data_IF_940149610055
#
_entry.id   IF_940149610055
#
_cell.length_a   1.000
_cell.length_b   1.000
_cell.length_c   1.000
_cell.angle_alpha   90.00
_cell.angle_beta   90.00
_cell.angle_gamma   90.00
#
_symmetry.space_group_name_H-M   'P 1'
#
loop_
_entity.id
_entity.type
_entity.pdbx_description
1 polymer ?
#
# COMPACT_ATOMS: atom_id res chain seq x y z
N UNK A 1 7.49 5.59 4.52
CA UNK A 1 6.02 5.12 4.92
C UNK A 1 6.26 4.38 6.04
N UNK A 2 5.99 4.29 7.17
CA UNK A 2 6.42 3.33 7.94
C UNK A 2 4.92 2.72 8.97
N UNK A 3 4.83 1.44 9.17
CA UNK A 3 3.92 0.53 9.71
C UNK A 3 3.92 0.23 10.77
N UNK A 4 3.80 0.40 12.55
CA UNK A 4 4.49 -0.22 12.97
C UNK A 4 3.93 -1.63 13.32
N UNK A 5 4.10 -2.84 14.06
CA UNK A 5 4.18 -4.00 14.51
C UNK A 5 2.53 -4.00 14.20
N UNK A 6 1.66 -5.15 14.34
CA UNK A 6 0.44 -4.90 14.28
C UNK A 6 -0.30 -3.97 13.71
N UNK A 7 -0.05 -3.41 12.80
CA UNK A 7 -0.65 -1.85 12.93
C UNK A 7 -1.18 -2.16 11.16
N UNK A 8 -2.23 -1.42 10.66
CA UNK A 8 -2.44 -1.49 9.24
C UNK A 8 -3.17 0.02 8.66
N UNK A 9 -3.34 0.17 7.85
CA UNK A 9 -3.63 1.75 7.00
C UNK A 9 -5.22 1.02 6.34
N UNK A 10 -5.88 2.49 5.98
CA UNK A 10 -6.96 2.30 5.60
C UNK A 10 -7.12 1.30 4.16
N UNK A 11 -8.00 0.62 3.70
CA UNK A 11 -8.44 0.47 2.30
C UNK A 11 -8.60 1.20 1.66
N UNK A 12 -8.29 1.67 0.56
CA UNK A 12 -7.96 3.21 0.11
C UNK A 12 -7.70 2.71 -1.67
N UNK A 13 -8.47 3.74 -2.63
CA UNK A 13 -8.00 3.84 -3.80
C UNK A 13 -7.82 5.05 -4.34
N UNK A 14 -6.91 5.46 -5.36
CA UNK A 14 -6.69 6.84 -5.83
C UNK A 14 -7.29 6.85 -7.39
N UNK A 15 -7.32 7.71 -7.73
CA UNK A 15 -8.40 7.97 -9.22
C UNK A 15 -7.54 8.37 -10.04
N UNK A 16 -6.67 9.09 -10.15
CA UNK A 16 -5.81 9.57 -10.80
C UNK A 16 -4.14 9.44 -10.57
N UNK A 17 -3.61 9.23 -9.26
CA UNK A 17 -2.66 8.25 -9.32
C UNK A 17 -1.99 7.13 -9.17
N UNK A 18 -0.70 6.75 -9.84
CA UNK A 18 -0.39 5.51 -9.21
C UNK A 18 0.34 5.44 -8.19
N UNK A 19 1.15 4.63 -7.44
CA UNK A 19 1.51 4.39 -6.72
C UNK A 19 2.98 3.22 -6.54
N UNK A 20 4.40 3.57 -6.77
CA UNK A 20 5.30 2.83 -6.80
C UNK A 20 6.08 2.44 -5.66
N UNK A 21 5.65 1.27 -5.09
CA UNK A 21 6.60 1.29 -3.67
C UNK A 21 7.84 -0.06 -3.51
N UNK A 22 8.40 0.22 -2.96
CA UNK A 22 9.86 -0.69 -2.79
C UNK A 22 9.99 -0.57 -1.08
N UNK A 23 10.12 -2.18 -0.30
CA UNK A 23 9.81 -2.85 0.47
C UNK A 23 11.50 -2.34 1.25
N UNK A 24 11.86 -1.18 2.06
CA UNK A 24 13.24 -1.19 2.19
C UNK A 24 13.51 -1.56 3.55
N UNK A 25 12.27 -2.35 4.34
CA UNK A 25 12.85 -2.59 5.80
C UNK A 25 11.41 -3.82 6.05
N UNK A 26 11.71 -4.45 6.57
CA UNK A 26 10.58 -5.53 7.53
C UNK A 26 9.39 -6.14 6.22
N UNK A 27 8.97 -7.14 6.20
CA UNK A 27 7.80 -7.73 5.50
C UNK A 27 6.04 -6.75 5.28
N UNK A 28 5.66 -6.86 4.20
CA UNK A 28 4.72 -5.78 4.34
C UNK A 28 3.65 -6.66 3.67
N UNK A 29 2.48 -6.99 4.20
CA UNK A 29 1.04 -7.50 2.80
C UNK A 29 0.43 -6.51 2.62
N UNK A 30 0.21 -6.92 1.55
CA UNK A 30 -0.55 -6.50 0.84
C UNK A 30 -1.61 -6.59 0.24
N UNK A 31 -2.99 -6.28 1.01
CA UNK A 31 -4.33 -6.80 0.84
C UNK A 31 -5.51 -5.61 -0.39
N UNK A 32 -5.61 -6.27 -1.20
CA UNK A 32 -6.50 -6.03 -2.43
C UNK A 32 -7.62 -6.50 -2.79
N UNK A 33 -8.27 -5.66 -2.56
CA UNK A 33 -10.17 -6.08 -2.36
C UNK A 33 -10.52 -7.25 -3.07
N UNK A 34 -11.30 -7.84 -3.32
CA UNK A 34 -11.73 -9.04 -3.97
C UNK A 34 -11.20 -9.99 -4.46
N UNK A 35 -10.77 -10.75 -5.48
CA UNK A 35 -10.28 -11.61 -5.79
C UNK A 35 -8.80 -11.94 -5.72
N UNK A 36 -8.02 -10.75 -5.77
CA UNK A 36 -6.22 -10.75 -5.45
C UNK A 36 -6.02 -10.81 -4.52
N UNK A 37 -6.63 -11.39 -3.69
CA UNK A 37 -6.53 -11.37 -2.45
C UNK A 37 -5.28 -10.66 -1.39
N UNK A 38 -4.16 -11.49 -0.62
CA UNK A 38 -2.81 -11.14 0.12
C UNK A 38 -1.31 -11.12 -0.52
N UNK A 39 -0.87 -10.07 -0.85
CA UNK A 39 0.65 -10.60 -1.50
C UNK A 39 1.54 -10.32 -0.42
N UNK A 40 2.59 -10.75 -0.13
CA UNK A 40 3.50 -10.88 0.75
C UNK A 40 4.49 -9.93 0.06
N UNK A 41 5.06 -8.84 0.60
CA UNK A 41 6.25 -8.10 0.26
C UNK A 41 7.33 -8.39 0.63
N UNK A 42 8.48 -8.89 0.48
CA UNK A 42 9.61 -8.81 1.13
C UNK A 42 10.52 -8.00 0.95
N UNK A 43 11.73 -7.98 1.72
CA UNK A 43 12.73 -6.55 1.34
C UNK A 43 12.93 -6.73 0.06
N UNK A 44 13.32 -5.52 -0.47
CA UNK A 44 13.55 -5.04 -1.44
C UNK A 44 12.53 -5.46 -2.85
N UNK A 45 11.14 -6.45 -2.38
CA UNK A 45 10.29 -6.32 -3.25
C UNK A 45 9.52 -5.30 -4.04
N UNK A 46 8.79 -4.76 -4.52
CA UNK A 46 8.35 -3.96 -5.68
C UNK A 46 6.99 -4.33 -5.71
N UNK A 47 6.09 -2.96 -6.03
CA UNK A 47 4.66 -3.32 -6.71
C UNK A 47 4.46 -2.04 -7.01
N UNK A 48 3.46 -2.04 -7.72
CA UNK A 48 2.78 -1.11 -8.48
C UNK A 48 1.29 -0.84 -8.60
N UNK A 49 0.85 0.09 -7.76
CA UNK A 49 -0.69 0.10 -7.52
C UNK A 49 -1.29 1.18 -8.57
N UNK A 50 -2.04 0.74 -9.46
CA UNK A 50 -2.69 1.62 -10.51
C UNK A 50 -3.83 2.21 -10.07
N UNK A 51 -4.30 3.28 -10.62
CA UNK A 51 -5.50 4.42 -10.81
C UNK A 51 -6.83 3.31 -10.40
N UNK A 52 -6.94 3.73 -9.63
CA UNK A 52 -8.76 2.54 -9.23
C UNK A 52 -8.29 1.23 -8.88
N UNK A 53 -7.58 0.95 -7.97
CA UNK A 53 -7.19 -0.34 -7.63
C UNK A 53 -7.23 -0.21 -5.70
N UNK A 54 -7.99 -1.10 -5.66
CA UNK A 54 -8.27 -0.66 -3.98
C UNK A 54 -6.61 -1.27 -3.45
N UNK A 55 -6.04 -1.01 -2.57
CA UNK A 55 -5.02 -1.18 -1.45
C UNK A 55 -5.35 -1.07 -0.28
N UNK A 56 -4.36 -1.93 0.72
CA UNK A 56 -4.38 -1.65 2.45
C UNK A 56 -3.39 -2.32 2.58
N UNK A 57 -2.03 -1.75 3.45
CA UNK A 57 -0.91 -2.22 3.50
C UNK A 57 -0.91 -2.81 4.99
N UNK A 58 -1.27 -3.80 5.49
CA UNK A 58 -0.59 -4.43 6.74
C UNK A 58 0.70 -4.77 6.91
N UNK A 59 1.03 -4.45 8.86
CA UNK A 59 1.83 -5.18 9.14
C UNK A 59 1.99 -6.51 9.98
N UNK A 60 1.86 -7.50 9.65
CA UNK A 60 1.72 -8.53 10.72
C UNK A 60 2.60 -9.25 11.31
N UNK A 61 3.84 -8.52 11.25
CA UNK A 61 5.09 -9.06 11.77
C UNK A 61 5.29 -8.26 13.33
N UNK A 62 6.43 -8.86 13.92
CA UNK A 62 6.94 -8.45 15.03
C UNK A 62 7.61 -6.89 14.94
N UNK A 63 8.23 -6.42 13.49
CA UNK A 63 9.16 -5.68 13.35
C UNK A 63 8.43 -4.61 12.23
N UNK A 64 8.76 -3.76 12.46
CA UNK A 64 8.35 -2.32 11.68
C UNK A 64 8.21 -2.40 10.26
N UNK A 65 7.58 -2.13 9.17
CA UNK A 65 7.48 -2.14 8.03
C UNK A 65 8.25 -0.87 7.28
N UNK A 66 9.42 -0.39 6.57
CA UNK A 66 9.03 0.91 5.76
C UNK A 66 9.14 0.21 4.22
N UNK A 67 8.24 1.64 3.89
CA UNK A 67 7.91 1.60 2.35
C UNK A 67 8.46 3.32 2.02
N UNK A 68 9.22 2.72 0.80
CA UNK A 68 9.88 3.83 -0.30
C UNK A 68 8.79 4.11 -1.16
N UNK A 69 8.17 5.05 -1.05
CA UNK A 69 6.68 5.11 -2.12
C UNK A 69 6.96 6.77 -3.58
N UNK A 70 6.63 6.00 -4.45
CA UNK A 70 6.81 7.48 -5.49
C UNK A 70 5.28 7.30 -6.07
N UNK A 71 4.24 8.92 -5.68
CA UNK A 71 3.78 8.82 -6.45
C UNK A 71 3.68 9.20 -7.81
N UNK A 72 3.14 9.11 -8.94
CA UNK A 72 2.97 9.60 -10.21
C UNK A 72 1.72 9.50 -11.25
N UNK A 73 1.36 10.21 -12.22
CA UNK A 73 0.04 9.93 -13.04
C UNK A 73 0.27 10.98 -13.08
N UNK A 74 -1.89 11.10 -13.79
CA UNK A 74 -2.28 12.33 -13.93
C UNK A 74 -2.40 13.77 -13.13
N UNK A 75 -2.66 13.18 -11.74
CA UNK A 75 -2.79 14.15 -10.78
C UNK A 75 -2.40 13.52 -9.19
N UNK A 76 -1.15 14.00 -8.98
CA UNK A 76 -0.82 13.93 -7.19
C UNK A 76 -1.25 14.26 -6.03
N UNK A 77 -2.71 14.44 -5.69
CA UNK A 77 -3.11 15.20 -4.90
C UNK A 77 -3.52 14.26 -3.45
N UNK A 78 -3.38 15.12 -2.28
CA UNK A 78 -3.86 14.05 -1.22
C UNK A 78 -5.19 14.16 -1.26
N UNK A 79 -6.08 14.89 -1.60
CA UNK A 79 -7.59 14.74 -1.57
C UNK A 79 -7.59 13.59 -2.58
N UNK A 80 -7.51 12.82 -3.34
CA UNK A 80 -7.49 12.01 -4.30
C UNK A 80 -7.51 10.77 -3.39
N UNK A 81 -8.18 10.15 -3.12
CA UNK A 81 -8.67 9.36 -1.92
C UNK A 81 -9.82 8.93 -1.72
N UNK A 82 -10.23 7.47 -2.07
CA UNK A 82 -11.54 6.85 -1.55
C UNK A 82 -11.08 5.82 -0.26
N UNK A 83 -11.86 5.95 1.05
CA UNK A 83 -11.78 4.85 2.07
C UNK A 83 -12.64 4.29 1.91
N UNK A 84 -12.54 3.04 2.41
CA UNK A 84 -13.53 2.18 2.46
C UNK A 84 -13.70 1.80 3.82
N UNK A 85 -15.02 2.09 4.17
CA UNK A 85 -14.70 1.98 5.64
C UNK A 85 -15.05 -0.05 6.25
N UNK A 86 -14.79 -0.43 6.75
CA UNK A 86 -15.23 -1.88 6.93
C UNK A 86 -16.39 -2.23 8.52
#
# INVERSE_FOLDING_TARGET
LTVEPGKKLSMQKHQYRAEFWIVSEGVASLNRFGKEGVTVLQPHHQNTIYPGQWHQLINQTDEPVRIVEIQYGHKCDEEDIIRRVD
#
